data_IF_770438442901
#
_entry.id   IF_770438442901
#
_cell.length_a   1.000
_cell.length_b   1.000
_cell.length_c   1.000
_cell.angle_alpha   90.00
_cell.angle_beta   90.00
_cell.angle_gamma   90.00
#
_symmetry.space_group_name_H-M   'P 1'
#
loop_
_entity.id
_entity.type
_entity.pdbx_description
1 polymer ?
#
# COMPACT_ATOMS: atom_id res chain seq x y z
N UNK A 1 22.67 29.81 8.35
CA UNK A 1 23.08 28.18 8.79
C UNK A 1 22.32 27.41 7.39
N UNK A 2 23.16 26.42 7.59
CA UNK A 2 22.58 25.78 6.80
C UNK A 2 21.53 25.12 7.53
N UNK A 3 20.22 24.28 7.00
CA UNK A 3 18.66 23.90 8.05
C UNK A 3 19.80 22.62 8.16
N UNK A 4 19.58 22.43 9.05
CA UNK A 4 20.46 21.17 9.60
C UNK A 4 18.61 19.83 9.89
N UNK A 5 19.04 18.46 10.51
CA UNK A 5 18.34 17.74 10.58
C UNK A 5 16.61 18.04 10.46
N UNK A 6 15.58 17.75 10.04
CA UNK A 6 14.43 17.67 10.14
C UNK A 6 13.40 16.83 9.89
N UNK A 7 12.04 16.77 10.57
CA UNK A 7 10.87 15.77 10.01
C UNK A 7 10.57 16.09 8.54
N UNK A 8 9.79 15.44 7.42
CA UNK A 8 9.46 15.80 6.83
C UNK A 8 8.58 14.70 6.16
N UNK A 9 7.41 15.40 5.65
CA UNK A 9 6.03 14.66 5.44
C UNK A 9 5.81 14.97 3.91
N UNK A 10 5.93 13.80 3.27
CA UNK A 10 5.70 13.75 1.85
C UNK A 10 4.50 13.05 1.45
N UNK A 11 3.69 13.45 0.36
CA UNK A 11 1.99 12.24 0.08
C UNK A 11 2.42 12.64 -1.12
N UNK A 12 2.23 11.67 -2.07
CA UNK A 12 1.65 11.08 -3.32
C UNK A 12 0.93 10.42 -3.64
N UNK A 13 -0.11 11.31 -4.58
CA UNK A 13 -1.39 10.63 -5.01
C UNK A 13 -1.40 10.45 -6.78
N UNK A 14 -1.62 9.37 -7.19
CA UNK A 14 -1.78 8.62 -8.57
C UNK A 14 -3.06 8.36 -8.90
N UNK A 15 -3.56 8.68 -9.47
CA UNK A 15 -5.37 8.12 -10.21
C UNK A 15 -4.71 7.43 -11.79
N UNK A 16 -5.35 5.89 -11.78
CA UNK A 16 -5.30 5.44 -13.12
C UNK A 16 -6.46 5.89 -13.73
N UNK A 17 -6.68 6.17 -14.87
CA UNK A 17 -7.88 6.46 -15.91
C UNK A 17 -7.94 5.14 -16.54
N UNK A 18 -9.17 4.30 -16.68
CA UNK A 18 -9.80 3.33 -18.16
C UNK A 18 -11.26 3.70 -17.88
N UNK A 19 -11.54 2.40 -18.50
CA UNK A 19 -13.03 2.27 -18.64
C UNK A 19 -13.87 3.13 -17.76
N UNK A 20 -14.96 3.73 -17.50
CA UNK A 20 -15.78 4.03 -16.00
C UNK A 20 -15.82 3.31 -14.59
N UNK A 21 -15.49 2.38 -14.62
CA UNK A 21 -16.00 1.15 -13.74
C UNK A 21 -14.27 0.53 -13.58
N UNK A 22 -12.87 0.92 -13.48
CA UNK A 22 -11.40 0.99 -13.32
C UNK A 22 -10.41 1.80 -13.04
N UNK A 23 -11.38 2.82 -12.35
CA UNK A 23 -10.62 3.87 -11.94
C UNK A 23 -9.63 3.73 -10.16
N UNK A 24 -8.50 3.00 -10.68
CA UNK A 24 -7.52 2.46 -9.29
C UNK A 24 -7.01 4.25 -8.75
N UNK A 25 -6.97 4.34 -7.57
CA UNK A 25 -6.63 5.49 -6.96
C UNK A 25 -5.33 5.32 -6.42
N UNK A 26 -4.17 5.68 -5.99
CA UNK A 26 -3.06 5.27 -4.79
C UNK A 26 -2.93 6.08 -4.42
N UNK A 27 -3.20 6.59 -3.09
CA UNK A 27 -2.13 7.51 -2.42
C UNK A 27 -1.30 6.99 -1.12
N UNK A 28 0.06 7.31 -1.18
CA UNK A 28 1.14 7.13 -0.53
C UNK A 28 1.81 8.16 0.55
N UNK A 29 1.65 8.20 1.55
CA UNK A 29 2.15 9.23 2.96
C UNK A 29 3.22 8.73 3.42
N UNK A 30 4.69 9.58 3.29
CA UNK A 30 5.76 8.92 4.17
C UNK A 30 5.87 10.09 5.13
N UNK A 31 6.66 9.31 6.22
CA UNK A 31 7.14 10.30 7.19
C UNK A 31 8.48 10.07 7.99
N UNK A 32 9.75 10.80 7.00
CA UNK A 32 10.72 10.25 7.53
C UNK A 32 12.06 11.55 7.96
N UNK A 33 12.66 11.49 8.57
CA UNK A 33 13.87 12.45 8.60
C UNK A 33 15.06 12.40 8.32
N UNK A 34 15.55 13.74 7.25
CA UNK A 34 16.68 14.23 6.65
C UNK A 34 16.88 15.41 6.91
N UNK A 35 18.79 15.27 6.60
CA UNK A 35 19.31 16.06 6.90
C UNK A 35 20.08 16.92 5.79
N UNK A 36 20.95 18.01 5.93
CA UNK A 36 21.60 18.58 5.05
C UNK A 36 22.69 17.48 4.29
N UNK A 37 23.06 17.44 3.28
CA UNK A 37 23.86 16.21 2.61
C UNK A 37 24.90 17.05 1.84
N UNK A 38 25.85 16.57 1.40
CA UNK A 38 26.88 17.57 0.74
C UNK A 38 27.27 16.78 -0.90
N UNK A 39 25.73 16.28 -1.07
CA UNK A 39 25.28 16.07 -2.53
C UNK A 39 24.11 14.73 -2.61
N UNK A 40 23.19 14.24 -3.33
CA UNK A 40 22.41 13.73 -3.56
C UNK A 40 22.72 12.37 -3.21
N UNK A 41 21.58 12.11 -2.24
CA UNK A 41 21.38 10.85 -1.63
C UNK A 41 20.19 10.00 -1.53
N UNK A 42 19.84 8.85 -1.74
CA UNK A 42 18.24 8.15 -2.27
C UNK A 42 17.52 8.64 -0.73
N UNK A 43 16.03 8.81 -0.75
CA UNK A 43 15.02 8.81 -0.12
C UNK A 43 14.93 8.04 0.83
N UNK A 44 14.78 7.81 1.95
CA UNK A 44 14.53 7.20 3.12
C UNK A 44 13.35 6.45 3.26
N UNK A 45 12.22 6.06 2.04
CA UNK A 45 11.16 6.01 0.98
C UNK A 45 10.70 4.27 1.24
N UNK A 46 10.08 4.16 1.15
CA UNK A 46 9.91 2.89 1.23
C UNK A 46 8.10 2.48 0.13
N UNK A 47 7.76 1.25 0.02
CA UNK A 47 6.64 0.92 -0.51
C UNK A 47 6.32 -0.51 -0.48
N UNK A 48 5.05 -0.65 -0.31
CA UNK A 48 4.17 -1.91 0.02
C UNK A 48 3.24 -2.38 -1.37
N UNK A 49 4.52 -3.08 -2.28
CA UNK A 49 3.59 -3.89 -3.12
C UNK A 49 2.40 -5.33 -3.42
N UNK A 50 1.32 -4.84 -3.41
CA UNK A 50 0.15 -5.86 -2.98
C UNK A 50 0.09 -6.67 -5.18
N UNK A 51 0.38 -7.89 -5.20
CA UNK A 51 0.47 -8.22 -6.51
C UNK A 51 -0.71 -9.79 -6.40
N UNK A 52 -1.92 -9.53 -6.16
CA UNK A 52 -3.03 -10.51 -6.28
C UNK A 52 -2.91 -11.36 -7.65
N UNK A 53 -3.12 -12.30 -7.72
CA UNK A 53 -3.31 -13.11 -9.35
C UNK A 53 -4.60 -12.71 -9.67
N UNK A 54 -4.98 -11.71 -10.82
CA UNK A 54 -6.40 -11.11 -11.21
C UNK A 54 -6.36 -11.76 -12.52
N UNK A 55 -7.88 -11.93 -12.89
CA UNK A 55 -8.21 -11.97 -14.74
C UNK A 55 -7.36 -10.72 -15.40
N UNK A 56 -7.34 -11.32 -16.39
CA UNK A 56 -6.61 -10.03 -18.20
C UNK A 56 -7.55 -8.49 -17.37
N UNK A 57 -9.09 -8.94 -16.72
CA UNK A 57 -9.42 -7.30 -16.90
C UNK A 57 -9.84 -6.84 -15.43
N UNK A 58 -8.50 -7.52 -14.64
CA UNK A 58 -8.21 -6.91 -13.09
C UNK A 58 -9.50 -7.68 -11.96
N UNK A 59 -9.85 -8.79 -12.36
CA UNK A 59 -11.46 -8.94 -11.90
C UNK A 59 -10.22 -10.59 -10.71
N UNK A 60 -11.23 -10.34 -10.00
CA UNK A 60 -11.44 -11.35 -8.98
C UNK A 60 -12.33 -12.76 -9.09
N UNK A 61 -12.34 -14.15 -8.61
CA UNK A 61 -13.63 -14.67 -8.34
C UNK A 61 -14.57 -14.39 -7.22
N UNK A 62 -16.04 -13.93 -7.03
CA UNK A 62 -16.95 -13.26 -5.88
C UNK A 62 -17.25 -14.50 -4.67
N UNK A 63 -17.07 -14.42 -3.90
CA UNK A 63 -17.51 -14.89 -2.17
C UNK A 63 -16.01 -16.62 -2.26
N UNK A 64 -14.81 -16.17 -2.59
CA UNK A 64 -13.96 -17.05 -2.49
C UNK A 64 -12.57 -16.25 -2.18
N UNK A 65 -11.78 -16.84 -1.28
CA UNK A 65 -11.03 -16.72 -0.66
C UNK A 65 -9.72 -16.35 -1.84
N UNK A 66 -8.92 -15.11 -1.81
CA UNK A 66 -8.11 -14.79 -2.19
C UNK A 66 -6.75 -14.41 -1.82
N UNK A 67 -5.58 -15.34 -2.38
CA UNK A 67 -4.11 -15.25 -1.53
C UNK A 67 -3.56 -13.78 -2.53
N UNK A 68 -3.44 -12.92 -1.33
CA UNK A 68 -2.62 -11.41 -1.66
C UNK A 68 -1.10 -11.54 -1.27
N UNK A 69 -0.19 -11.46 -2.11
CA UNK A 69 1.18 -11.47 -1.89
C UNK A 69 1.62 -10.00 -1.54
N UNK A 70 2.39 -10.01 -0.38
CA UNK A 70 2.67 -8.58 -0.02
C UNK A 70 3.93 -8.32 0.34
N UNK A 71 5.00 -7.49 -0.28
CA UNK A 71 5.99 -7.11 -0.63
C UNK A 71 6.57 -6.15 0.06
N UNK A 72 7.74 -5.83 0.44
CA UNK A 72 8.21 -4.57 0.94
C UNK A 72 9.14 -3.89 -0.29
N UNK A 73 9.30 -2.83 -0.44
CA UNK A 73 10.46 -1.95 -1.44
C UNK A 73 11.05 -1.02 -0.72
N UNK A 74 11.88 -0.80 -1.54
CA UNK A 74 12.58 0.76 -0.44
C UNK A 74 13.33 0.32 0.62
N UNK A 75 13.80 1.39 1.91
CA UNK A 75 14.44 1.74 2.76
C UNK A 75 13.95 0.52 3.40
N UNK A 76 13.19 0.03 3.75
CA UNK A 76 12.48 -0.77 5.10
C UNK A 76 12.26 -2.26 3.89
N UNK A 77 12.85 -2.55 3.35
CA UNK A 77 12.98 -3.63 2.42
C UNK A 77 14.24 -4.41 3.37
N UNK A 78 14.61 -6.41 2.92
CA UNK A 78 15.38 -6.54 3.52
C UNK A 78 15.26 -6.47 5.00
N UNK A 79 14.38 -7.06 5.75
CA UNK A 79 14.38 -6.82 7.42
C UNK A 79 14.49 -5.50 7.75
N UNK A 80 14.39 -4.76 7.20
CA UNK A 80 13.99 -3.41 8.15
C UNK A 80 13.02 -3.13 7.95
N UNK A 81 11.78 -3.38 7.62
CA UNK A 81 10.59 -3.24 8.05
C UNK A 81 10.48 -4.08 9.81
N UNK A 82 10.03 -3.06 10.80
CA UNK A 82 9.42 -3.24 12.37
C UNK A 82 8.24 -3.70 12.41
N UNK A 83 7.47 -3.64 11.10
CA UNK A 83 6.08 -3.65 11.50
C UNK A 83 5.01 -3.02 10.21
N UNK A 84 4.59 -4.09 9.79
CA UNK A 84 3.71 -4.17 8.05
C UNK A 84 2.11 -4.39 8.63
N UNK A 85 1.07 -3.24 8.90
CA UNK A 85 -0.35 -3.32 8.86
C UNK A 85 -1.01 -3.52 7.70
N UNK A 86 -1.91 -4.55 7.14
CA UNK A 86 -2.73 -4.65 6.31
C UNK A 86 -4.30 -4.51 6.58
N UNK A 87 -5.38 -3.54 5.69
CA UNK A 87 -6.41 -3.29 6.02
C UNK A 87 -7.03 -3.63 4.67
N UNK A 88 -8.35 -4.23 4.65
CA UNK A 88 -9.46 -4.34 3.57
C UNK A 88 -10.25 -3.52 3.91
N UNK A 89 -11.14 -2.87 2.77
CA UNK A 89 -12.28 -1.99 2.65
C UNK A 89 -13.34 -2.89 1.36
N UNK A 90 -14.11 -2.70 1.57
CA UNK A 90 -15.02 -3.00 0.31
C UNK A 90 -16.20 -2.06 0.08
N UNK A 91 -16.15 -0.88 0.39
CA UNK A 91 -17.16 0.44 0.81
C UNK A 91 -16.21 1.29 0.18
N UNK A 92 -15.25 1.66 -0.82
CA UNK A 92 -14.53 2.27 -1.58
C UNK A 92 -13.28 3.08 -0.27
N UNK A 93 -13.12 2.18 0.62
CA UNK A 93 -11.83 3.10 1.65
C UNK A 93 -12.78 3.96 2.91
N UNK A 94 -14.08 3.68 2.57
CA UNK A 94 -14.93 4.38 3.98
C UNK A 94 -14.51 3.57 5.49
N UNK A 95 -15.05 2.50 5.43
CA UNK A 95 -14.36 1.30 6.73
C UNK A 95 -13.09 0.71 6.25
N UNK A 96 -12.18 0.06 7.03
CA UNK A 96 -11.37 -0.78 7.02
C UNK A 96 -11.33 -1.69 8.00
N UNK A 97 -10.82 -2.95 7.29
CA UNK A 97 -10.67 -4.17 8.51
C UNK A 97 -9.65 -4.56 8.24
N UNK A 98 -8.55 -4.71 9.49
CA UNK A 98 -7.81 -5.37 9.46
C UNK A 98 -7.23 -6.58 8.98
N UNK A 99 -6.48 -7.20 8.30
CA UNK A 99 -6.32 -8.68 7.85
C UNK A 99 -4.43 -9.18 8.41
N UNK A 100 -4.67 -10.26 8.73
CA UNK A 100 -3.52 -10.44 9.05
C UNK A 100 -2.57 -10.78 7.99
N UNK A 101 -1.19 -10.58 7.86
CA UNK A 101 0.07 -10.88 6.92
C UNK A 101 0.41 -12.29 7.57
N UNK A 102 0.63 -13.25 7.15
CA UNK A 102 1.25 -14.48 7.09
C UNK A 102 2.09 -14.86 5.88
N UNK A 103 3.42 -15.74 6.03
CA UNK A 103 4.52 -15.91 5.19
C UNK A 103 4.14 -14.91 3.97
N UNK A 104 3.85 -13.86 4.18
CA UNK A 104 4.44 -12.74 2.92
C UNK A 104 3.18 -12.23 2.20
N UNK A 105 1.65 -13.13 2.65
CA UNK A 105 0.90 -12.44 1.98
C UNK A 105 -0.46 -12.33 2.83
N UNK A 106 -1.49 -11.68 2.57
CA UNK A 106 -3.13 -11.81 3.25
C UNK A 106 -3.99 -12.47 2.54
N UNK A 107 -4.90 -13.11 3.60
CA UNK A 107 -6.02 -13.71 2.99
C UNK A 107 -7.00 -12.88 2.56
N UNK A 108 -8.00 -12.97 1.66
CA UNK A 108 -9.45 -11.48 1.40
C UNK A 108 -10.23 -12.97 1.32
N UNK A 109 -11.09 -13.25 1.91
CA UNK A 109 -12.76 -13.40 1.44
C UNK A 109 -13.26 -12.20 0.53
N UNK A 110 -13.55 -12.47 -0.82
CA UNK A 110 -13.67 -11.55 -1.60
C UNK A 110 -15.08 -11.53 -1.55
N UNK A 111 -15.80 -10.09 -1.70
CA UNK A 111 -17.00 -9.58 -1.42
C UNK A 111 -18.21 -10.34 -2.60
N UNK A 112 -19.40 -10.19 -2.77
CA UNK A 112 -20.20 -10.41 -3.82
C UNK A 112 -19.78 -9.91 -5.13
N UNK A 113 -20.37 -10.07 -6.49
CA UNK A 113 -19.98 -9.55 -7.85
C UNK A 113 -19.98 -8.50 -8.05
N UNK A 114 -19.34 -7.70 -8.42
CA UNK A 114 -19.08 -6.21 -9.03
C UNK A 114 -19.08 -5.27 -7.78
N UNK A 115 -18.37 -5.95 -6.57
CA UNK A 115 -17.53 -5.22 -5.42
C UNK A 115 -16.47 -4.61 -5.39
N UNK A 116 -15.62 -3.53 -5.44
CA UNK A 116 -14.72 -3.01 -5.25
C UNK A 116 -13.67 -3.49 -4.30
N UNK A 117 -12.85 -3.99 -4.27
CA UNK A 117 -12.04 -4.52 -3.03
C UNK A 117 -10.65 -3.44 -2.98
N UNK A 118 -10.16 -2.58 -2.17
CA UNK A 118 -9.36 -1.38 -1.82
C UNK A 118 -8.74 -2.32 -0.18
N UNK A 119 -7.02 -1.26 -0.47
CA UNK A 119 -6.65 -2.27 -0.04
C UNK A 119 -5.30 -0.95 0.78
N UNK A 120 -4.87 -1.07 1.92
CA UNK A 120 -3.90 -0.03 2.66
C UNK A 120 -3.04 -0.76 3.81
N UNK A 121 -2.03 -0.31 3.30
CA UNK A 121 -0.99 -0.69 4.45
C UNK A 121 -0.19 0.37 4.98
N UNK A 122 0.05 0.08 6.37
CA UNK A 122 0.74 1.06 7.01
C UNK A 122 1.91 0.38 7.37
N UNK A 123 3.52 0.90 7.39
CA UNK A 123 4.44 0.25 7.93
C UNK A 123 5.46 1.43 8.34
N UNK A 124 5.81 0.85 9.60
CA UNK A 124 7.32 1.48 10.31
C UNK A 124 8.30 0.96 10.12
N UNK A 125 9.10 1.07 9.69
CA UNK A 125 11.08 0.65 9.48
C UNK A 125 11.80 0.90 10.63
N UNK A 126 12.93 0.17 10.67
CA UNK A 126 13.98 -0.43 11.70
C UNK A 126 14.41 1.36 12.29
N UNK A 127 14.41 2.09 11.33
CA UNK A 127 14.77 4.05 11.82
C UNK A 127 13.51 4.39 12.36
N UNK A 128 12.69 4.42 12.45
CA UNK A 128 11.37 5.08 12.75
C UNK A 128 10.51 5.79 11.24
N UNK A 129 10.86 5.64 10.20
CA UNK A 129 9.87 5.89 9.27
C UNK A 129 8.91 5.20 9.29
N UNK A 130 7.78 6.40 8.30
CA UNK A 130 6.48 5.54 8.32
C UNK A 130 5.97 5.58 6.91
N UNK A 131 5.06 4.69 6.58
CA UNK A 131 4.39 4.90 5.27
C UNK A 131 2.72 4.35 5.82
N UNK A 132 1.88 5.08 5.05
CA UNK A 132 0.70 5.05 4.92
C UNK A 132 0.18 4.90 3.07
N UNK A 133 -0.08 3.86 2.76
CA UNK A 133 -0.39 3.33 0.94
C UNK A 133 -1.65 2.76 1.32
N UNK A 134 -2.99 3.73 0.32
CA UNK A 134 -4.14 3.30 0.41
C UNK A 134 -4.59 3.16 -1.52
N UNK A 135 -4.95 1.69 -1.64
CA UNK A 135 -5.00 2.14 -3.33
C UNK A 135 -6.47 1.26 -3.05
N UNK A 136 -7.54 2.42 -3.80
CA UNK A 136 -8.97 2.66 -3.65
C UNK A 136 -9.29 1.64 -4.59
N UNK A 137 -9.85 0.80 -5.28
CA UNK A 137 -10.19 -0.38 -6.02
C UNK A 137 -8.99 -0.84 -6.28
N UNK A 138 -8.49 -1.55 -5.90
CA UNK A 138 -7.20 -2.55 -6.18
C UNK A 138 -7.62 -3.41 -7.22
N UNK A 139 -8.58 -4.12 -7.27
CA UNK A 139 -9.63 -5.06 -7.91
C UNK A 139 -10.95 -5.17 -7.38
N UNK A 140 -11.94 -5.82 -8.35
CA UNK A 140 -13.35 -6.16 -8.26
C UNK A 140 -13.50 -7.36 -8.87
N UNK A 141 -14.46 -7.50 -7.53
CA UNK A 141 -15.30 -9.04 -7.35
C UNK A 141 -15.70 -9.05 -8.74
N UNK A 142 -16.25 -10.54 -9.58
CA UNK A 142 -16.85 -11.26 -10.56
C UNK A 142 -17.22 -12.12 -10.42
#
# INVERSE_FOLDING_TARGET
>A
MEPGRAAYRLTSTVKRGGAPSVATRVTTSWTFASDTTRGPVPMPVSAVRFSPELSPTGTAPANETLRVPVTVLGAAANGRARSVAVSVSVDGGTSWTRVPVERGAVEIHNPRAGTGVSLRAALTDTDGNTLTQTVIDAYRTR
#
